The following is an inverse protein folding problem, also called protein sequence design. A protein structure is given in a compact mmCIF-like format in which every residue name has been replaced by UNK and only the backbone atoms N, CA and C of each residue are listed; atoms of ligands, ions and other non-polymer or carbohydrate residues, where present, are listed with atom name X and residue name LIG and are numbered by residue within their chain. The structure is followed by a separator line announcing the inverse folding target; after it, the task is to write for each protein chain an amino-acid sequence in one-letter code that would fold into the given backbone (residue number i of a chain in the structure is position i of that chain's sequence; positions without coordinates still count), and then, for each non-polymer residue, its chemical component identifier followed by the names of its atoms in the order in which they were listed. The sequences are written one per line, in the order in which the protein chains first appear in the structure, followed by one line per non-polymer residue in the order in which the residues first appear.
data_IF_724800088234
#
_entry.id   IF_724800088234
#
_cell.length_a   1.000
_cell.length_b   1.000
_cell.length_c   1.000
_cell.angle_alpha   90.00
_cell.angle_beta   90.00
_cell.angle_gamma   90.00
#
_symmetry.space_group_name_H-M   'P 1'
#
loop_
_entity.id
_entity.type
_entity.pdbx_description
1 polymer ?
#
# COMPACT_ATOMS: atom_id res chain seq x y z
N UNK A 1 -49.27 -7.43 -7.05
CA UNK A 1 -48.28 -6.53 -7.05
C UNK A 1 -46.99 -6.77 -6.42
N UNK A 2 -46.04 -7.02 -7.15
CA UNK A 2 -44.42 -6.98 -6.44
C UNK A 2 -43.85 -6.78 -8.24
N UNK A 3 -42.52 -6.49 -7.70
CA UNK A 3 -41.79 -6.20 -7.05
C UNK A 3 -40.38 -5.61 -7.03
N UNK A 4 -39.11 -6.25 -5.58
CA UNK A 4 -37.90 -5.13 -6.00
C UNK A 4 -37.83 -4.53 -5.08
N UNK A 5 -36.62 -4.71 -3.80
CA UNK A 5 -35.48 -5.53 -4.23
C UNK A 5 -34.09 -4.35 -4.58
N UNK A 6 -33.14 -4.33 -3.38
CA UNK A 6 -31.77 -4.50 -3.64
C UNK A 6 -31.45 -4.24 -2.14
N UNK A 7 -30.96 -5.14 -1.35
CA UNK A 7 -29.73 -5.48 -0.17
C UNK A 7 -28.18 -4.60 -1.20
N UNK A 8 -28.17 -3.76 -0.37
CA UNK A 8 -26.37 -2.86 -1.01
C UNK A 8 -25.99 -4.00 -1.09
N UNK A 9 -24.95 -4.75 -2.13
CA UNK A 9 -23.95 -5.50 -2.20
C UNK A 9 -22.90 -4.60 -1.38
N UNK A 10 -22.29 -6.00 -0.40
CA UNK A 10 -21.04 -5.88 -0.58
C UNK A 10 -20.38 -5.76 -1.52
N UNK A 11 -19.50 -5.53 -1.89
CA UNK A 11 -18.88 -4.94 -2.99
C UNK A 11 -17.57 -5.78 -2.25
N UNK A 12 -17.40 -7.26 -2.62
CA UNK A 12 -16.50 -8.15 -2.53
C UNK A 12 -15.45 -8.11 -3.47
N UNK A 13 -14.57 -7.45 -2.73
CA UNK A 13 -13.26 -7.27 -3.27
C UNK A 13 -12.96 -8.38 -3.76
N UNK A 14 -12.41 -8.35 -5.14
CA UNK A 14 -11.71 -9.58 -5.76
C UNK A 14 -10.83 -9.57 -5.51
N UNK A 15 -10.30 -10.81 -3.94
CA UNK A 15 -9.17 -10.67 -3.84
C UNK A 15 -8.05 -11.35 -4.71
N UNK A 16 -7.06 -10.63 -5.49
CA UNK A 16 -6.14 -11.45 -6.27
C UNK A 16 -5.83 -12.03 -5.56
N UNK A 17 -5.61 -13.56 -6.34
CA UNK A 17 -5.04 -14.83 -5.73
C UNK A 17 -3.66 -14.76 -5.27
N UNK A 18 -2.99 -15.35 -3.96
CA UNK A 18 -1.70 -15.04 -3.46
C UNK A 18 -0.66 -15.35 -4.75
N UNK A 19 0.00 -14.79 -4.66
CA UNK A 19 1.60 -14.91 -5.76
C UNK A 19 2.15 -15.22 -4.87
N UNK A 20 3.31 -16.22 -5.27
CA UNK A 20 4.42 -16.72 -4.83
C UNK A 20 5.86 -15.83 -5.27
N UNK A 21 6.48 -15.30 -4.62
CA UNK A 21 7.68 -14.38 -4.78
C UNK A 21 9.16 -15.15 -4.34
N UNK A 22 10.39 -15.16 -5.26
CA UNK A 22 11.74 -15.04 -4.90
C UNK A 22 12.67 -14.02 -4.88
N UNK A 23 13.16 -13.89 -3.58
CA UNK A 23 13.47 -12.81 -3.50
C UNK A 23 15.28 -12.63 -4.40
N UNK A 24 15.18 -11.53 -5.20
CA UNK A 24 16.08 -11.67 -5.72
C UNK A 24 18.01 -10.42 -5.97
N UNK A 25 16.77 -9.46 -5.50
CA UNK A 25 17.64 -8.75 -4.20
C UNK A 25 17.37 -8.21 -3.21
N UNK A 26 17.92 -8.28 -1.92
CA UNK A 26 17.90 -8.05 -0.37
C UNK A 26 17.45 -6.41 -0.40
N UNK A 27 16.32 -6.18 0.64
CA UNK A 27 15.80 -4.97 0.62
C UNK A 27 16.01 -4.81 2.56
N UNK A 28 16.31 -3.80 2.92
CA UNK A 28 15.88 -3.26 4.22
C UNK A 28 14.92 -2.42 4.45
N UNK A 29 13.87 -2.68 5.74
CA UNK A 29 12.66 -1.79 5.90
C UNK A 29 13.51 -0.55 6.37
N UNK A 30 13.27 0.53 6.27
CA UNK A 30 13.34 2.14 5.96
C UNK A 30 13.01 2.45 7.39
N UNK A 31 11.69 2.23 8.07
CA UNK A 31 11.41 2.69 9.21
C UNK A 31 11.11 1.91 9.79
N UNK A 32 11.02 2.46 11.50
CA UNK A 32 10.72 1.10 12.25
C UNK A 32 9.35 1.50 12.90
N UNK A 33 8.84 2.68 12.94
CA UNK A 33 7.15 3.06 12.98
C UNK A 33 6.56 4.04 11.50
N UNK A 34 6.49 3.05 10.58
CA UNK A 34 5.78 4.14 9.75
C UNK A 34 4.26 4.13 9.43
N UNK A 35 3.95 5.46 9.02
CA UNK A 35 2.50 6.07 8.82
C UNK A 35 1.49 4.51 8.47
N UNK A 36 0.43 4.48 9.15
CA UNK A 36 -0.29 3.74 9.17
C UNK A 36 -1.92 4.42 9.39
N UNK A 37 -2.86 4.10 8.36
CA UNK A 37 -4.36 4.89 8.13
C UNK A 37 -5.42 4.08 8.29
N UNK A 38 -6.20 3.69 8.88
CA UNK A 38 -7.41 3.25 7.70
C UNK A 38 -8.46 4.21 6.98
N UNK A 39 -9.25 3.72 6.22
CA UNK A 39 -10.09 4.65 5.31
C UNK A 39 -11.10 5.85 6.21
N UNK A 40 -11.03 7.01 6.32
CA UNK A 40 -11.70 8.30 6.06
C UNK A 40 -10.52 8.92 7.45
N UNK A 41 -9.43 8.38 7.81
CA UNK A 41 -8.36 9.53 8.87
C UNK A 41 -7.94 9.89 7.64
N UNK A 42 -7.66 11.39 8.67
CA UNK A 42 -6.89 12.73 8.09
C UNK A 42 -5.67 12.28 8.22
N UNK A 43 -5.05 12.82 7.09
CA UNK A 43 -3.57 12.76 6.45
C UNK A 43 -3.10 13.88 6.59
N UNK A 44 -1.76 14.55 6.41
CA UNK A 44 -1.07 15.72 6.56
C UNK A 44 0.00 15.38 5.77
N UNK A 45 -0.03 16.08 4.81
CA UNK A 45 0.88 15.80 3.30
C UNK A 45 1.91 16.68 3.56
N UNK A 46 3.43 16.29 3.96
CA UNK A 46 4.42 17.73 3.88
C UNK A 46 4.66 18.09 2.14
N UNK A 47 3.90 17.96 1.72
CA UNK A 47 4.35 18.31 -0.40
C UNK A 47 5.69 17.85 -0.67
N UNK A 48 6.44 16.94 -0.02
CA UNK A 48 7.63 16.01 -0.92
C UNK A 48 6.66 15.36 -1.01
N UNK A 49 6.90 15.02 -2.55
CA UNK A 49 6.94 13.62 -3.27
C UNK A 49 8.17 12.76 -4.00
N UNK A 50 7.97 11.92 -4.13
CA UNK A 50 9.03 11.05 -4.82
C UNK A 50 8.46 10.43 -6.49
N UNK A 51 8.85 10.31 -7.57
CA UNK A 51 8.37 9.60 -8.40
C UNK A 51 9.22 8.00 -8.58
N UNK A 52 8.42 6.87 -8.55
CA UNK A 52 8.81 5.52 -8.83
C UNK A 52 8.47 4.95 -10.37
N UNK A 53 9.28 4.88 -11.47
CA UNK A 53 9.41 4.32 -12.69
C UNK A 53 8.25 3.10 -12.45
N UNK A 54 7.36 3.32 -13.40
CA UNK A 54 6.57 2.63 -13.89
C UNK A 54 6.09 1.98 -15.41
N UNK A 55 5.73 0.45 -15.53
CA UNK A 55 5.53 0.14 -16.51
C UNK A 55 5.20 0.87 -17.91
N UNK A 56 3.80 1.63 -17.48
CA UNK A 56 2.90 2.60 -18.42
C UNK A 56 3.01 3.76 -17.90
N UNK A 57 3.25 4.35 -16.65
CA UNK A 57 3.08 5.62 -15.99
C UNK A 57 4.06 5.72 -14.55
N UNK A 58 4.85 6.55 -14.49
CA UNK A 58 5.37 6.83 -13.64
C UNK A 58 4.21 6.95 -12.10
N UNK A 59 4.68 6.32 -11.17
CA UNK A 59 3.93 6.27 -9.83
C UNK A 59 4.66 7.40 -8.60
N UNK A 60 3.80 7.94 -8.26
CA UNK A 60 3.99 9.08 -7.70
C UNK A 60 3.43 8.73 -5.98
N UNK A 61 4.53 9.16 -5.10
CA UNK A 61 4.53 8.99 -3.60
C UNK A 61 4.83 10.64 -3.02
N UNK A 62 3.85 10.19 -2.13
CA UNK A 62 3.29 11.70 -1.50
C UNK A 62 3.50 11.15 -0.09
N UNK A 63 4.65 12.22 0.44
CA UNK A 63 4.98 11.96 2.15
C UNK A 63 3.97 12.90 3.01
N UNK A 64 3.28 11.78 3.98
CA UNK A 64 1.92 11.75 4.58
C UNK A 64 2.03 11.90 5.85
N UNK A 65 1.87 12.46 6.93
CA UNK A 65 1.87 12.31 8.02
C UNK A 65 0.13 11.86 8.76
N UNK A 66 -0.04 10.59 10.25
CA UNK A 66 -0.91 10.33 10.28
C UNK A 66 -1.12 11.14 12.03
N UNK A 67 -2.40 10.93 12.27
CA UNK A 67 -2.71 11.57 13.80
C UNK A 67 -2.20 11.56 14.85
N UNK A 68 -0.96 10.37 14.50
CA UNK A 68 -0.24 9.67 15.71
C UNK A 68 1.26 10.48 15.94
N UNK A 69 1.30 11.29 14.48
CA UNK A 69 2.57 12.18 14.01
C UNK A 69 3.48 11.01 13.69
N UNK A 70 3.12 9.46 12.87
CA UNK A 70 4.11 8.66 12.28
C UNK A 70 4.09 9.21 10.88
N UNK A 71 4.92 9.42 10.21
CA UNK A 71 5.32 9.51 8.95
C UNK A 71 5.53 8.32 7.85
N UNK A 72 5.43 8.57 6.50
CA UNK A 72 6.07 7.62 5.67
C UNK A 72 5.21 7.67 4.02
N UNK A 73 6.52 7.30 3.06
CA UNK A 73 5.34 7.22 1.63
C UNK A 73 4.27 6.76 1.58
N UNK A 74 3.61 7.45 1.47
CA UNK A 74 2.15 6.93 0.90
C UNK A 74 1.77 6.65 -0.46
N UNK A 75 1.44 5.83 -1.24
CA UNK A 75 0.52 6.30 -2.73
C UNK A 75 -0.20 7.27 -2.97
N UNK A 76 0.08 8.19 -4.09
CA UNK A 76 -0.57 9.09 -4.31
C UNK A 76 -2.29 9.15 -4.54
N UNK A 77 -2.79 7.72 -4.95
CA UNK A 77 -4.05 7.57 -4.58
C UNK A 77 -4.62 7.36 -3.52
N UNK A 78 -3.85 7.28 -2.63
CA UNK A 78 -4.36 7.06 -1.11
C UNK A 78 -5.31 8.13 -0.64
N UNK A 79 -5.36 9.20 -1.19
CA UNK A 79 -5.60 9.93 0.18
C UNK A 79 -6.33 10.86 -1.35
N UNK A 80 -7.78 11.73 -1.06
CA UNK A 80 -8.82 12.35 -1.53
C UNK A 80 -8.64 13.78 -0.86
N UNK A 81 -9.11 14.63 -1.40
CA UNK A 81 -9.55 16.01 -0.67
C UNK A 81 -11.06 15.96 0.16
N UNK A 82 -11.15 16.20 1.51
CA UNK A 82 -12.36 16.43 2.03
C UNK A 82 -13.31 17.53 1.67
N UNK A 83 -14.52 16.80 1.30
CA UNK A 83 -15.20 17.73 0.94
C UNK A 83 -15.73 18.89 1.20
N UNK A 84 -15.24 20.34 0.79
CA UNK A 84 -15.19 21.47 1.37
C UNK A 84 -14.30 22.32 1.90
N UNK A 85 -12.83 21.38 2.47
CA UNK A 85 -12.38 21.77 3.16
C UNK A 85 -10.66 22.12 1.90
N UNK A 86 -10.52 23.30 1.94
CA UNK A 86 -9.18 22.96 1.56
C UNK A 86 -8.21 22.50 2.14
N UNK A 87 -6.82 21.86 2.10
CA UNK A 87 -5.81 21.80 2.61
C UNK A 87 -5.87 20.37 3.67
N UNK A 88 -7.28 19.74 3.93
CA UNK A 88 -7.60 18.75 4.17
C UNK A 88 -7.71 17.52 3.67
N UNK A 89 -7.08 16.48 3.72
CA UNK A 89 -6.64 15.11 3.32
C UNK A 89 -7.23 13.47 4.16
N UNK A 90 -7.96 13.03 3.32
CA UNK A 90 -9.08 11.57 3.90
C UNK A 90 -8.26 10.44 3.04
N UNK A 91 -7.90 9.27 3.35
CA UNK A 91 -7.48 8.23 3.19
C UNK A 91 -8.64 7.11 2.83
N UNK A 92 -8.23 7.08 1.35
CA UNK A 92 -9.72 6.35 0.65
C UNK A 92 -9.80 4.99 1.18
N UNK A 93 -8.61 4.47 1.41
CA UNK A 93 -8.46 2.76 2.29
C UNK A 93 -7.17 2.94 3.35
N UNK A 94 -7.25 1.81 4.03
CA UNK A 94 -6.69 1.70 4.95
C UNK A 94 -5.30 1.67 4.07
N UNK A 95 -3.79 1.66 5.00
CA UNK A 95 -2.42 1.37 4.54
C UNK A 95 -1.52 1.38 5.76
N UNK A 96 -0.71 0.97 5.59
CA UNK A 96 0.01 0.27 6.31
C UNK A 96 1.67 0.92 5.49
N UNK A 97 2.80 1.63 5.84
CA UNK A 97 3.88 2.00 4.96
C UNK A 97 5.12 1.04 5.55
N UNK A 98 4.54 0.17 6.16
CA UNK A 98 5.51 -1.03 6.81
C UNK A 98 6.14 -1.82 5.43
N UNK A 99 7.28 -1.68 5.74
CA UNK A 99 8.60 -2.84 4.86
C UNK A 99 8.62 -3.52 5.04
N UNK A 100 9.11 -4.40 4.86
CA UNK A 100 9.32 -5.84 5.24
C UNK A 100 11.12 -6.25 4.67
N UNK A 101 12.03 -6.28 5.83
CA UNK A 101 13.33 -6.38 5.14
C UNK A 101 13.33 -8.06 4.74
N UNK A 102 14.38 -8.21 3.66
CA UNK A 102 14.02 -9.84 3.36
C UNK A 102 15.92 -10.21 2.51
N UNK A 103 16.37 -11.23 2.35
CA UNK A 103 17.33 -11.28 2.00
C UNK A 103 16.93 -12.37 0.52
N UNK A 104 18.03 -12.21 0.18
CA UNK A 104 18.02 -13.21 -1.60
C UNK A 104 18.11 -14.27 -1.27
N UNK A 105 17.16 -15.12 -2.16
CA UNK A 105 16.86 -16.63 -1.99
C UNK A 105 15.10 -16.89 -1.24
N UNK A 106 15.02 -15.84 -0.40
CA UNK A 106 13.89 -15.91 0.50
C UNK A 106 12.35 -16.45 -0.47
N UNK A 107 11.67 -17.12 -0.07
CA UNK A 107 10.31 -16.90 -0.36
C UNK A 107 9.49 -16.01 0.61
N UNK A 108 8.53 -15.13 -0.69
CA UNK A 108 7.83 -14.45 0.03
C UNK A 108 6.19 -14.39 -0.87
N UNK A 109 5.08 -14.57 0.06
CA UNK A 109 3.78 -14.92 -0.46
C UNK A 109 3.22 -13.41 -0.70
N UNK A 110 2.88 -12.68 -1.71
CA UNK A 110 2.82 -11.17 -2.44
C UNK A 110 1.12 -11.58 -2.54
N UNK A 111 0.49 -10.50 -1.50
CA UNK A 111 -0.95 -10.50 -1.84
C UNK A 111 -2.00 -9.23 -2.28
N UNK A 112 -0.87 -7.96 -2.53
CA UNK A 112 -1.23 -6.77 -3.10
C UNK A 112 0.09 -6.10 -3.82
N UNK A 113 -0.51 -5.58 -4.86
CA UNK A 113 0.79 -4.79 -5.25
C UNK A 113 0.19 -3.40 -5.50
N UNK A 114 1.65 -2.14 -5.35
CA UNK A 114 0.63 -0.20 -5.65
C UNK A 114 2.15 0.19 -5.91
N UNK A 115 1.86 1.00 -6.50
CA UNK A 115 2.80 2.01 -7.23
C UNK A 115 4.60 1.29 -7.21
N UNK A 116 4.68 0.02 -7.73
CA UNK A 116 6.42 -0.26 -7.77
C UNK A 116 6.44 -1.87 -6.84
N UNK A 117 5.25 -1.85 -5.51
CA UNK A 117 5.98 -2.26 -4.30
C UNK A 117 4.56 -3.54 -4.33
N UNK A 118 5.21 -4.73 -3.64
CA UNK A 118 4.12 -5.85 -3.35
C UNK A 118 4.10 -5.60 -1.70
N UNK A 119 2.72 -6.17 -1.33
CA UNK A 119 3.08 -6.38 0.17
C UNK A 119 3.02 -7.57 0.38
N UNK A 120 4.16 -8.17 0.92
CA UNK A 120 4.64 -9.67 1.07
C UNK A 120 4.45 -10.23 2.64
N UNK A 121 4.31 -11.45 2.79
CA UNK A 121 4.27 -11.98 4.03
C UNK A 121 5.88 -13.03 3.70
N UNK A 122 6.44 -13.34 4.85
CA UNK A 122 7.46 -14.23 5.05
C UNK A 122 7.16 -15.81 5.73
N UNK A 123 7.84 -16.32 5.90
CA UNK A 123 7.36 -18.38 6.63
C UNK A 123 7.29 -17.73 8.60
N UNK A 124 8.05 -16.43 8.17
CA UNK A 124 8.45 -16.34 9.92
C UNK A 124 7.22 -15.54 10.37
N UNK A 125 6.47 -14.86 9.92
CA UNK A 125 4.84 -14.16 10.40
C UNK A 125 5.33 -12.50 9.88
N UNK A 126 6.28 -12.02 9.20
CA UNK A 126 6.91 -10.74 8.99
C UNK A 126 5.96 -10.45 7.91
N UNK A 127 4.98 -9.59 7.65
CA UNK A 127 4.73 -8.71 6.52
C UNK A 127 4.50 -7.16 6.56
N UNK A 128 4.90 -6.67 4.89
CA UNK A 128 5.20 -5.53 4.57
C UNK A 128 5.32 -5.36 3.18
N UNK A 129 5.51 -4.31 2.78
CA UNK A 129 6.07 -3.81 1.12
C UNK A 129 7.57 -4.08 1.24
N UNK A 130 7.78 -4.82 -0.19
CA UNK A 130 9.01 -5.11 -0.47
C UNK A 130 9.02 -4.76 -2.55
N UNK A 131 10.09 -3.91 -2.65
CA UNK A 131 10.30 -3.46 -3.93
C UNK A 131 9.83 -4.32 -4.66
N UNK A 132 9.00 -4.60 -5.91
CA UNK A 132 8.45 -5.47 -7.40
C UNK A 132 10.03 -6.03 -7.57
N UNK A 133 10.91 -4.32 -8.46
CA UNK A 133 12.48 -4.91 -8.45
C UNK A 133 13.29 -5.78 -7.95
N UNK A 134 12.77 -6.10 -6.07
CA UNK A 134 13.85 -7.01 -5.69
C UNK A 134 12.96 -8.82 -5.78
N UNK A 135 11.79 -8.49 -6.51
CA UNK A 135 11.43 -9.96 -6.44
C UNK A 135 10.86 -10.72 -8.06
N UNK A 136 10.84 -12.07 -8.17
CA UNK A 136 10.96 -12.57 -9.40
C UNK A 136 9.59 -13.59 -8.75
N UNK A 137 8.85 -13.51 -9.31
CA UNK A 137 7.42 -13.93 -9.92
C UNK A 137 8.20 -15.37 -9.97
N UNK A 138 6.91 -16.38 -9.03
CA UNK A 138 7.21 -18.08 -9.26
C UNK A 138 6.41 -18.66 -10.00
N UNK A 139 6.24 -19.62 -10.81
CA UNK A 139 5.31 -20.26 -11.78
C UNK A 139 4.30 -20.52 -10.94
#
# INVERSE_FOLDING_TARGET
MDPSGKRGGRRDRCVSRPVSFRVIRAHTASYANPIRVCKGDVVTLSGKTDIWPGPVHDHVWLWGQDKAGREGWIPSDLVAAAAGATGQWRADRGYWAVELTCRVGARLVGTDASHGWVWCTDGDGGAGWVPETCLRQLP
#
